data_IF_045987450739
#
_entry.id   IF_045987450739
#
_cell.length_a   1.000
_cell.length_b   1.000
_cell.length_c   1.000
_cell.angle_alpha   90.00
_cell.angle_beta   90.00
_cell.angle_gamma   90.00
#
_symmetry.space_group_name_H-M   'P 1'
#
loop_
_entity.id
_entity.type
_entity.pdbx_description
1 polymer ?
#
# COMPACT_ATOMS: atom_id res chain seq x y z
N UNK A 1 2.54 -29.64 -8.80
CA UNK A 1 2.43 -29.05 -7.60
C UNK A 1 1.64 -27.43 -8.08
N UNK A 2 0.27 -27.81 -7.05
CA UNK A 2 -1.07 -27.16 -7.92
C UNK A 2 -1.02 -25.64 -6.73
N UNK A 3 -0.31 -25.21 -5.85
CA UNK A 3 -0.16 -24.02 -4.92
C UNK A 3 1.27 -23.62 -4.59
N UNK A 4 1.20 -21.98 -4.24
CA UNK A 4 2.07 -21.32 -3.49
C UNK A 4 2.41 -21.04 -2.24
N UNK A 5 3.41 -21.09 -1.25
CA UNK A 5 3.32 -20.49 -0.17
C UNK A 5 3.14 -19.28 -0.06
N UNK A 6 2.34 -19.02 0.56
CA UNK A 6 2.60 -17.00 0.69
C UNK A 6 3.19 -16.58 2.08
N UNK A 7 3.57 -15.45 2.78
CA UNK A 7 4.62 -14.33 3.36
C UNK A 7 3.89 -15.08 4.10
N UNK A 8 2.85 -15.22 5.21
CA UNK A 8 2.04 -15.88 6.41
C UNK A 8 2.68 -17.22 6.56
N UNK A 9 2.73 -18.19 5.05
CA UNK A 9 2.70 -19.38 5.73
C UNK A 9 1.50 -20.46 4.68
N UNK A 10 0.41 -19.72 4.53
CA UNK A 10 -0.70 -20.12 3.95
C UNK A 10 -0.42 -20.85 2.80
N UNK A 11 -1.22 -21.57 2.50
CA UNK A 11 -1.05 -22.16 0.57
C UNK A 11 -2.03 -21.70 0.04
N UNK A 12 -1.59 -21.11 -1.12
CA UNK A 12 -2.64 -20.43 -2.20
C UNK A 12 -2.99 -21.65 -3.32
N UNK A 13 -3.94 -22.56 -3.47
CA UNK A 13 -3.99 -22.98 -4.33
C UNK A 13 -4.72 -22.78 -5.70
N UNK A 14 -4.25 -22.90 -6.43
CA UNK A 14 -5.06 -22.32 -7.88
C UNK A 14 -6.04 -22.86 -8.50
N UNK A 15 -6.36 -24.46 -7.93
CA UNK A 15 -7.42 -25.08 -8.60
C UNK A 15 -8.77 -24.68 -7.55
N UNK A 16 -8.16 -24.59 -6.38
CA UNK A 16 -9.31 -24.33 -5.79
C UNK A 16 -8.98 -23.48 -4.60
N UNK A 17 -8.98 -22.11 -5.06
CA UNK A 17 -8.49 -21.16 -4.59
C UNK A 17 -9.66 -20.60 -3.34
N UNK A 18 -9.85 -20.13 -1.91
CA UNK A 18 -10.77 -19.86 -1.16
C UNK A 18 -10.93 -18.78 -0.53
N UNK A 19 -11.91 -18.05 -0.24
CA UNK A 19 -11.88 -16.82 0.99
C UNK A 19 -10.71 -16.84 1.88
N UNK A 20 -10.62 -18.08 2.15
CA UNK A 20 -9.51 -18.46 3.42
C UNK A 20 -8.13 -18.20 3.30
N UNK A 21 -7.79 -18.79 2.12
CA UNK A 21 -6.64 -18.26 1.30
C UNK A 21 -6.19 -16.74 0.58
N UNK A 22 -7.02 -16.00 1.14
CA UNK A 22 -6.95 -14.43 1.12
C UNK A 22 -6.56 -14.13 2.34
N UNK A 23 -5.43 -12.96 2.43
CA UNK A 23 -5.03 -12.42 3.40
C UNK A 23 -4.05 -11.08 3.09
N UNK A 24 -4.75 -10.32 3.64
CA UNK A 24 -3.99 -8.86 3.87
C UNK A 24 -2.70 -9.04 3.51
N UNK A 25 -1.88 -9.26 4.86
CA UNK A 25 -0.91 -9.27 4.80
C UNK A 25 -0.13 -9.88 3.59
N UNK A 26 -0.39 -10.91 3.53
CA UNK A 26 0.20 -11.39 2.33
C UNK A 26 0.05 -10.24 0.99
N UNK A 27 -1.44 -10.31 0.82
CA UNK A 27 -1.18 -8.96 -0.34
C UNK A 27 -0.47 -7.90 -0.22
N UNK A 28 -0.52 -7.11 0.77
CA UNK A 28 0.29 -5.78 1.27
C UNK A 28 1.87 -6.62 0.84
N UNK A 29 2.34 -7.45 1.70
CA UNK A 29 4.06 -8.36 1.47
C UNK A 29 4.55 -8.63 -0.08
N UNK A 30 3.06 -9.21 -0.64
CA UNK A 30 3.47 -9.72 -1.95
C UNK A 30 3.61 -8.35 -3.27
N UNK A 31 2.43 -7.43 -2.90
CA UNK A 31 2.53 -6.38 -3.90
C UNK A 31 3.52 -5.18 -3.71
N UNK A 32 4.50 -4.93 -2.65
CA UNK A 32 5.40 -4.29 -2.14
C UNK A 32 6.41 -4.63 -2.70
N UNK A 33 6.81 -5.80 -3.34
CA UNK A 33 7.76 -6.72 -3.70
C UNK A 33 7.74 -6.64 -5.26
N UNK A 34 6.21 -6.73 -5.69
CA UNK A 34 6.13 -6.79 -7.33
C UNK A 34 6.28 -5.58 -7.53
N UNK A 35 7.60 -5.44 -8.71
CA UNK A 35 7.49 -4.16 -9.72
C UNK A 35 6.84 -4.21 -11.06
N UNK A 36 6.28 -2.78 -10.83
CA UNK A 36 5.61 -2.35 -12.28
C UNK A 36 6.56 -2.30 -13.10
N UNK A 37 5.91 -2.18 -14.40
CA UNK A 37 6.53 -2.43 -15.96
C UNK A 37 7.83 -3.36 -15.61
N UNK A 38 7.59 -4.38 -15.08
CA UNK A 38 8.60 -5.68 -15.18
C UNK A 38 10.09 -4.82 -14.79
N UNK A 39 9.92 -3.97 -14.07
CA UNK A 39 11.58 -3.13 -13.46
C UNK A 39 11.79 -2.41 -13.81
N UNK A 40 11.46 -1.98 -14.99
CA UNK A 40 11.99 -0.82 -15.75
C UNK A 40 12.35 0.65 -15.91
N UNK A 41 11.77 0.74 -14.67
CA UNK A 41 12.21 2.02 -13.99
C UNK A 41 13.36 2.40 -13.74
N UNK A 42 13.72 3.95 -13.28
CA UNK A 42 14.76 4.34 -13.21
C UNK A 42 15.17 3.96 -11.31
N UNK A 43 14.35 3.39 -11.11
CA UNK A 43 14.22 2.81 -9.31
C UNK A 43 13.00 2.13 -9.23
N UNK A 44 13.63 0.81 -8.41
CA UNK A 44 11.95 -0.37 -7.90
C UNK A 44 10.57 0.42 -7.69
N UNK A 45 9.49 0.40 -8.52
CA UNK A 45 8.47 0.97 -8.24
C UNK A 45 7.38 -0.23 -8.06
N UNK A 46 6.59 -0.07 -6.86
CA UNK A 46 5.98 -1.37 -6.48
C UNK A 46 4.61 -1.29 -6.72
N UNK A 47 3.87 -2.17 -6.88
CA UNK A 47 2.44 -2.59 -6.89
C UNK A 47 1.57 -1.84 -5.65
N UNK A 48 1.81 -2.14 -4.71
CA UNK A 48 1.46 -1.52 -3.89
C UNK A 48 1.51 0.01 -3.91
N UNK A 49 2.46 0.80 -4.01
CA UNK A 49 2.79 2.11 -3.99
C UNK A 49 1.92 3.18 -5.45
N UNK A 50 2.31 2.37 -6.40
CA UNK A 50 0.83 2.43 -7.46
C UNK A 50 -0.71 2.44 -6.75
N UNK A 51 -1.23 1.25 -5.88
CA UNK A 51 -2.49 1.35 -5.59
C UNK A 51 -2.67 2.35 -4.19
N UNK A 52 -1.82 2.60 -3.57
CA UNK A 52 -1.98 3.69 -2.94
C UNK A 52 -2.13 5.02 -3.30
N UNK A 53 -1.42 5.32 -4.23
CA UNK A 53 -1.32 6.52 -5.16
C UNK A 53 -2.82 6.66 -5.72
N UNK A 54 -3.03 5.86 -6.67
CA UNK A 54 -4.62 5.50 -7.01
C UNK A 54 -5.79 5.88 -5.97
N UNK A 55 -5.59 5.03 -4.54
CA UNK A 55 -6.86 5.76 -3.59
C UNK A 55 -6.57 6.60 -2.70
N UNK A 56 -5.82 8.19 -3.66
CA UNK A 56 -5.90 9.47 -3.09
C UNK A 56 -6.33 9.91 -4.19
N UNK A 57 -6.31 9.55 -5.84
CA UNK A 57 -7.15 10.37 -6.91
C UNK A 57 -8.34 10.23 -6.59
N UNK A 58 -9.12 8.89 -6.56
CA UNK A 58 -10.32 8.60 -6.73
C UNK A 58 -11.12 9.25 -5.34
N UNK A 59 -12.38 10.22 -5.20
CA UNK A 59 -13.60 10.01 -4.09
C UNK A 59 -13.60 9.29 -3.36
N UNK A 60 -13.59 9.02 -1.98
CA UNK A 60 -13.54 8.60 -0.62
C UNK A 60 -14.11 7.07 -0.83
N UNK A 61 -15.27 7.32 -1.13
CA UNK A 61 -16.12 6.27 -1.66
C UNK A 61 -15.56 5.16 -2.18
N UNK A 62 -14.65 5.34 -3.22
CA UNK A 62 -14.29 4.40 -4.20
C UNK A 62 -12.58 4.06 -3.60
N UNK A 63 -12.68 4.63 -2.31
CA UNK A 63 -10.47 4.74 -2.16
C UNK A 63 -10.09 3.52 -1.59
N UNK A 64 -11.24 2.78 -1.15
CA UNK A 64 -10.95 1.46 -0.81
C UNK A 64 -11.07 0.35 -2.15
N UNK A 65 -11.92 0.43 -2.93
CA UNK A 65 -11.62 -0.41 -4.25
C UNK A 65 -10.65 -0.19 -5.47
N UNK A 66 -10.17 1.48 -5.02
CA UNK A 66 -8.76 1.85 -5.90
C UNK A 66 -7.41 1.71 -4.95
N UNK A 67 -8.01 1.09 -3.66
CA UNK A 67 -6.22 0.53 -3.02
C UNK A 67 -6.24 -1.10 -3.07
N UNK A 68 -7.16 -1.69 -3.54
CA UNK A 68 -7.33 -2.83 -3.61
C UNK A 68 -7.54 -3.69 -5.30
N UNK A 69 -7.77 -2.61 -5.55
CA UNK A 69 -7.69 -3.05 -7.70
C UNK A 69 -6.76 -4.11 -7.98
N UNK A 70 -5.63 -4.17 -7.62
CA UNK A 70 -4.69 -4.82 -8.20
C UNK A 70 -4.46 -6.11 -7.33
N UNK A 71 -5.11 -6.15 -6.11
CA UNK A 71 -4.90 -6.92 -5.08
C UNK A 71 -4.24 -8.28 -5.23
N UNK A 72 -5.08 -8.87 -6.00
CA UNK A 72 -5.10 -10.20 -6.90
C UNK A 72 -3.72 -10.43 -7.30
N UNK A 73 -2.79 -9.47 -7.84
CA UNK A 73 -1.77 -9.76 -8.09
C UNK A 73 -0.96 -10.04 -7.19
N UNK A 74 -1.43 -10.12 -5.80
CA UNK A 74 -0.28 -10.55 -4.96
C UNK A 74 -0.31 -12.30 -5.49
N UNK A 75 -1.31 -12.88 -5.72
CA UNK A 75 -1.94 -14.29 -6.36
C UNK A 75 -0.77 -14.48 -7.59
N UNK A 76 -1.07 -14.12 -8.54
CA UNK A 76 -0.75 -13.98 -10.11
C UNK A 76 0.23 -13.14 -10.71
N UNK A 77 0.99 -12.65 -9.82
CA UNK A 77 2.23 -11.51 -10.43
C UNK A 77 1.62 -10.03 -10.80
N UNK A 78 1.91 -9.08 -11.29
CA UNK A 78 2.16 -8.16 -12.21
C UNK A 78 2.26 -8.60 -13.64
N UNK A 79 1.11 -8.80 -14.66
CA UNK A 79 1.86 -8.90 -16.17
C UNK A 79 1.67 -7.95 -16.96
N UNK A 80 2.61 -7.43 -17.59
CA UNK A 80 2.38 -6.52 -18.72
C UNK A 80 1.15 -6.86 -19.40
N UNK A 81 0.07 -5.84 -19.79
CA UNK A 81 -1.09 -5.60 -20.75
C UNK A 81 -0.85 -5.99 -21.89
N UNK A 82 0.36 -5.86 -22.89
CA UNK A 82 0.67 -6.48 -24.28
C UNK A 82 0.72 -7.95 -24.09
N UNK A 83 1.48 -8.46 -22.96
CA UNK A 83 1.78 -9.96 -22.94
C UNK A 83 0.36 -10.79 -22.71
N UNK A 84 -0.28 -9.95 -21.71
CA UNK A 84 -1.97 -10.80 -21.53
C UNK A 84 -2.78 -11.13 -22.79
N UNK A 85 -2.68 -10.22 -23.90
CA UNK A 85 -3.27 -10.45 -25.07
C UNK A 85 -2.64 -11.97 -25.33
N UNK A 86 -1.45 -12.67 -25.27
CA UNK A 86 -1.58 -13.94 -25.96
C UNK A 86 -1.63 -14.81 -24.85
N UNK A 87 -2.18 -14.35 -23.64
CA UNK A 87 -2.43 -15.57 -22.51
C UNK A 87 -3.93 -15.54 -21.92
N UNK A 88 -4.79 -16.19 -22.96
CA UNK A 88 -6.58 -16.20 -22.45
C UNK A 88 -6.33 -17.27 -20.89
N UNK A 89 -6.07 -18.17 -21.10
CA UNK A 89 -5.66 -18.97 -20.04
C UNK A 89 -5.63 -17.99 -18.79
N UNK A 90 -4.13 -17.33 -18.39
CA UNK A 90 -4.00 -16.74 -17.04
C UNK A 90 -5.06 -16.00 -17.30
N UNK A 91 -5.56 -15.18 -17.90
CA UNK A 91 -6.31 -13.90 -17.95
C UNK A 91 -7.52 -14.74 -17.06
N UNK A 92 -7.86 -15.75 -17.71
CA UNK A 92 -9.47 -16.71 -17.00
C UNK A 92 -9.15 -17.17 -15.42
N UNK A 93 -7.92 -17.28 -15.21
CA UNK A 93 -7.10 -17.49 -13.53
C UNK A 93 -7.33 -16.29 -12.83
N UNK A 94 -6.52 -15.19 -13.43
CA UNK A 94 -6.26 -13.46 -13.11
C UNK A 94 -7.94 -13.18 -12.36
N UNK A 95 -8.79 -13.28 -13.70
CA UNK A 95 -10.37 -12.90 -12.89
C UNK A 95 -10.86 -13.81 -11.93
N UNK A 96 -10.58 -15.17 -12.02
CA UNK A 96 -11.32 -15.82 -10.92
C UNK A 96 -10.74 -15.37 -9.33
N UNK A 97 -9.54 -14.57 -9.42
CA UNK A 97 -8.44 -14.57 -8.26
C UNK A 97 -9.40 -13.15 -8.11
N UNK A 98 -9.02 -12.15 -8.75
CA UNK A 98 -10.03 -10.83 -8.59
C UNK A 98 -11.65 -10.88 -8.24
N UNK A 99 -12.10 -11.51 -8.91
CA UNK A 99 -13.31 -12.08 -8.13
C UNK A 99 -13.01 -12.63 -6.53
N UNK A 100 -12.26 -13.52 -6.55
CA UNK A 100 -12.47 -14.05 -5.15
C UNK A 100 -11.57 -12.81 -4.05
N UNK A 101 -10.91 -11.99 -4.22
CA UNK A 101 -10.50 -10.85 -3.77
C UNK A 101 -11.55 -9.62 -3.35
N UNK A 102 -12.32 -9.48 -4.38
CA UNK A 102 -13.45 -8.67 -4.55
C UNK A 102 -14.47 -8.90 -3.21
N UNK A 103 -14.64 -10.06 -3.47
CA UNK A 103 -15.73 -10.89 -2.43
C UNK A 103 -15.39 -11.07 -1.35
N UNK A 104 -14.23 -11.30 -1.13
CA UNK A 104 -13.28 -11.42 0.54
C UNK A 104 -13.18 -9.74 1.05
N UNK A 105 -12.81 -8.66 0.14
CA UNK A 105 -13.20 -7.25 0.55
C UNK A 105 -14.30 -6.47 0.58
N UNK A 106 -15.74 -7.33 0.62
CA UNK A 106 -16.43 -6.10 0.39
C UNK A 106 -16.74 -5.31 -0.82
N UNK A 107 -15.75 -5.79 -2.05
CA UNK A 107 -15.70 -4.78 -3.18
C UNK A 107 -16.67 -5.18 -4.55
N UNK A 108 -16.97 -3.83 -4.96
CA UNK A 108 -18.45 -4.24 -6.23
C UNK A 108 -17.33 -5.30 -7.09
N UNK A 109 -18.41 -6.48 -7.73
CA UNK A 109 -17.68 -7.47 -8.43
C UNK A 109 -17.48 -6.72 -10.00
N UNK A 110 -17.41 -5.70 -10.40
CA UNK A 110 -17.00 -5.17 -11.38
C UNK A 110 -16.33 -3.55 -10.98
N UNK A 111 -15.10 -3.75 -11.40
CA UNK A 111 -14.73 -2.16 -11.36
C UNK A 111 -15.00 -0.94 -11.69
N UNK A 112 -15.47 0.17 -10.87
CA UNK A 112 -16.04 1.32 -11.03
C UNK A 112 -15.23 1.86 -12.22
N UNK A 113 -16.06 3.02 -12.90
CA UNK A 113 -15.59 3.69 -13.35
C UNK A 113 -14.22 4.60 -13.02
N UNK A 114 -14.84 5.18 -11.96
CA UNK A 114 -13.54 6.33 -11.36
C UNK A 114 -12.32 5.74 -11.32
N UNK A 115 -12.31 4.22 -10.04
CA UNK A 115 -11.22 3.90 -10.02
C UNK A 115 -10.38 3.69 -11.63
N UNK A 116 -10.89 2.55 -12.43
CA UNK A 116 -10.05 2.61 -13.48
C UNK A 116 -9.57 3.67 -14.34
N UNK A 117 -10.60 4.60 -13.97
CA UNK A 117 -9.72 5.97 -14.30
C UNK A 117 -8.73 6.84 -13.60
N UNK A 118 -8.63 6.33 -12.59
CA UNK A 118 -7.54 6.72 -11.08
C UNK A 118 -6.17 5.75 -11.91
N UNK A 119 -6.99 4.68 -12.11
CA UNK A 119 -5.40 3.91 -12.56
C UNK A 119 -4.85 4.12 -13.92
N UNK A 120 -5.32 5.02 -14.79
CA UNK A 120 -4.88 5.36 -15.64
C UNK A 120 -4.13 6.81 -15.57
N UNK A 121 -5.14 7.63 -14.80
CA UNK A 121 -3.96 8.86 -14.51
C UNK A 121 -2.78 8.17 -13.38
N UNK A 122 -2.67 7.26 -12.41
CA UNK A 122 -1.60 6.89 -11.85
C UNK A 122 -0.71 6.25 -12.93
N UNK A 123 -0.93 5.49 -14.43
CA UNK A 123 0.01 4.89 -15.07
C UNK A 123 0.46 6.03 -15.73
N UNK A 124 -0.07 7.36 -16.03
CA UNK A 124 0.55 8.47 -16.85
C UNK A 124 1.20 9.01 -16.26
N UNK A 125 0.97 9.64 -14.81
CA UNK A 125 1.90 9.91 -13.61
C UNK A 125 3.08 9.13 -13.62
N UNK A 126 3.14 7.67 -13.84
CA UNK A 126 4.20 6.78 -13.10
C UNK A 126 5.77 7.07 -14.85
N UNK A 127 4.59 6.66 -15.72
CA UNK A 127 5.30 6.96 -17.08
C UNK A 127 6.16 8.27 -17.16
N UNK A 128 5.58 9.22 -16.77
CA UNK A 128 6.24 10.67 -16.94
C UNK A 128 7.67 10.42 -15.86
N UNK A 129 7.31 10.30 -14.84
CA UNK A 129 8.12 9.72 -13.70
C UNK A 129 9.67 8.82 -13.62
N UNK A 130 8.95 7.93 -14.03
CA UNK A 130 9.72 6.78 -13.88
C UNK A 130 10.27 6.23 -15.12
N UNK A 131 9.71 6.26 -15.93
CA UNK A 131 10.30 5.37 -17.36
C UNK A 131 11.38 6.73 -18.27
N UNK A 132 12.13 6.17 -19.03
CA UNK A 132 12.61 7.15 -19.68
C UNK A 132 12.05 7.73 -21.16
N UNK A 133 12.57 9.34 -20.89
CA UNK A 133 11.90 10.26 -21.93
C UNK A 133 11.33 9.82 -23.49
N UNK A 134 12.10 8.65 -23.95
CA UNK A 134 12.06 7.98 -25.16
C UNK A 134 11.25 6.57 -25.19
N UNK A 135 10.37 6.34 -24.53
CA UNK A 135 9.51 5.16 -23.73
C UNK A 135 8.17 5.77 -24.71
N UNK A 136 7.92 6.43 -25.62
CA UNK A 136 7.27 6.65 -26.83
C UNK A 136 5.86 6.65 -26.48
N UNK A 137 4.71 7.10 -27.23
CA UNK A 137 3.27 7.62 -26.93
C UNK A 137 2.74 6.18 -26.68
N UNK A 138 1.58 5.96 -25.83
CA UNK A 138 1.00 4.87 -25.38
C UNK A 138 -0.60 4.93 -25.39
N UNK A 139 -1.45 4.79 -26.40
CA UNK A 139 -2.49 5.04 -26.94
C UNK A 139 -3.68 4.94 -25.89
N UNK A 140 -3.63 4.06 -25.19
CA UNK A 140 -4.30 4.08 -23.93
C UNK A 140 -4.35 5.20 -22.91
N UNK A 141 -3.31 6.18 -22.72
CA UNK A 141 -3.40 7.21 -22.34
C UNK A 141 -3.66 8.52 -23.21
N UNK A 142 -4.22 8.15 -24.06
CA UNK A 142 -4.35 9.46 -25.03
C UNK A 142 -6.10 10.53 -24.45
N UNK A 143 -5.56 11.73 -23.86
CA UNK A 143 -7.02 12.09 -23.25
C UNK A 143 -6.44 12.06 -22.12
N UNK A 144 -5.62 11.38 -21.12
CA UNK A 144 -5.70 11.20 -19.60
C UNK A 144 -4.65 12.28 -19.40
N UNK A 145 -4.69 12.90 -17.97
CA UNK A 145 -4.16 14.46 -17.79
C UNK A 145 -3.51 13.51 -16.65
N UNK A 146 -1.93 13.43 -16.50
CA UNK A 146 -1.21 13.41 -15.06
C UNK A 146 -1.57 13.71 -14.02
N UNK A 147 -1.59 12.93 -12.67
CA UNK A 147 -1.64 13.24 -11.66
C UNK A 147 -0.76 14.82 -11.21
N UNK A 148 -0.88 15.63 -10.25
CA UNK A 148 0.46 16.66 -9.77
C UNK A 148 0.79 15.70 -8.47
N UNK A 149 0.78 14.53 -8.73
CA UNK A 149 1.47 13.90 -7.19
C UNK A 149 3.05 13.78 -7.66
N UNK A 150 3.80 13.87 -6.59
CA UNK A 150 5.45 13.35 -6.49
C UNK A 150 5.80 12.34 -6.52
N UNK A 151 5.93 11.22 -7.27
CA UNK A 151 6.39 9.83 -7.24
C UNK A 151 7.62 9.74 -6.08
N UNK A 152 7.66 9.92 -4.88
CA UNK A 152 8.94 9.48 -4.38
C UNK A 152 9.46 7.97 -4.44
N UNK A 153 10.72 7.90 -4.50
CA UNK A 153 11.02 6.08 -3.93
C UNK A 153 10.67 5.66 -2.85
N UNK A 154 10.21 4.60 -2.39
CA UNK A 154 9.94 3.86 -1.35
C UNK A 154 10.85 2.50 -1.41
N UNK A 155 10.99 1.61 -0.37
CA UNK A 155 11.41 0.72 0.17
C UNK A 155 10.33 -0.02 -0.31
N UNK A 156 10.41 -1.56 -0.09
CA UNK A 156 9.40 -2.47 0.04
C UNK A 156 8.82 -2.53 1.23
N UNK A 157 9.03 -2.39 2.14
CA UNK A 157 9.10 -2.24 3.52
C UNK A 157 7.73 -0.97 3.67
N UNK A 158 8.48 0.01 3.48
CA UNK A 158 7.46 1.40 3.53
C UNK A 158 6.63 1.21 2.43
N UNK A 159 6.52 0.85 0.76
CA UNK A 159 5.54 0.64 0.15
C UNK A 159 4.15 -0.42 1.02
N UNK A 160 4.85 -1.77 1.62
CA UNK A 160 4.00 -2.24 2.43
C UNK A 160 3.32 -2.15 3.78
N UNK A 161 3.80 -0.76 4.13
CA UNK A 161 3.34 -0.11 5.57
C UNK A 161 2.45 0.61 5.48
N UNK A 162 2.55 1.52 4.19
CA UNK A 162 1.34 2.36 3.54
C UNK A 162 0.34 1.79 3.04
N UNK A 163 0.87 1.11 2.41
CA UNK A 163 -0.71 -0.17 2.17
C UNK A 163 -1.47 -0.54 2.91
N UNK A 164 -0.94 -1.11 4.25
CA UNK A 164 -1.96 -1.52 5.33
C UNK A 164 -2.31 -0.30 5.96
N UNK A 165 -1.53 0.77 6.35
CA UNK A 165 -2.07 1.76 7.17
C UNK A 165 -3.08 2.33 6.14
N UNK A 166 -3.58 2.97 5.16
CA UNK A 166 -4.31 3.27 3.63
C UNK A 166 -5.11 2.35 3.71
N UNK A 167 -4.97 1.04 3.82
CA UNK A 167 -6.48 -0.10 3.87
C UNK A 167 -6.87 0.09 5.25
N UNK A 168 -6.23 0.34 6.36
CA UNK A 168 -6.99 0.13 8.02
C UNK A 168 -7.20 1.42 7.82
N UNK A 169 -7.58 2.64 7.31
CA UNK A 169 -7.79 4.16 7.70
C UNK A 169 -8.74 4.47 6.64
N UNK A 170 -9.23 3.52 5.15
CA UNK A 170 -10.53 3.00 4.67
C UNK A 170 -11.42 2.56 5.28
N UNK A 171 -10.99 1.60 6.16
CA UNK A 171 -11.53 0.01 7.00
C UNK A 171 -12.23 0.59 7.88
N UNK A 172 -11.81 2.15 8.55
CA UNK A 172 -12.39 2.15 10.07
C UNK A 172 -12.01 1.59 11.03
N UNK A 173 -10.83 -0.04 10.80
CA UNK A 173 -10.77 -1.29 11.12
C UNK A 173 -11.85 -1.97 11.55
N UNK A 174 -13.10 -2.00 10.54
CA UNK A 174 -13.89 -2.69 10.64
C UNK A 174 -14.18 -2.91 9.33
N UNK A 175 -13.68 -4.37 9.14
CA UNK A 175 -14.23 -5.22 7.89
C UNK A 175 -15.29 -6.64 7.79
N UNK A 176 -15.97 -6.18 6.48
CA UNK A 176 -16.67 -7.30 6.29
C UNK A 176 -16.95 -7.70 5.02
N UNK A 177 -16.62 -9.24 5.67
CA UNK A 177 -16.81 -10.21 3.96
C UNK A 177 -18.16 -9.86 3.54
N UNK A 178 -18.11 -9.92 2.37
CA UNK A 178 -19.11 -10.50 1.51
C UNK A 178 -19.72 -11.62 0.79
N UNK A 179 -20.58 -12.44 0.88
CA UNK A 179 -20.96 -13.62 0.56
C UNK A 179 -20.98 -13.48 -1.13
N UNK A 180 -21.18 -14.91 -1.94
CA UNK A 180 -21.22 -14.71 -3.21
C UNK A 180 -22.66 -13.89 -4.04
N UNK A 181 -23.66 -13.52 -3.29
CA UNK A 181 -24.81 -12.68 -3.44
C UNK A 181 -24.52 -11.24 -2.47
N UNK A 182 -23.26 -11.02 -2.44
CA UNK A 182 -23.08 -9.68 -1.54
C UNK A 182 -23.43 -8.93 -0.57
N UNK A 183 -24.00 -10.29 0.30
CA UNK A 183 -24.29 -10.04 1.59
C UNK A 183 -23.41 -9.68 2.69
N UNK A 184 -23.60 -9.29 3.65
CA UNK A 184 -22.41 -9.10 4.84
C UNK A 184 -21.99 -10.35 5.84
N UNK A 185 -21.09 -10.56 5.63
CA UNK A 185 -20.80 -11.78 6.47
C UNK A 185 -20.12 -11.25 7.73
N UNK A 186 -20.00 -11.43 8.75
CA UNK A 186 -19.40 -10.73 9.63
C UNK A 186 -18.02 -11.50 9.71
N UNK A 187 -16.57 -10.96 9.71
CA UNK A 187 -15.63 -11.78 9.67
C UNK A 187 -15.00 -10.83 10.79
N UNK A 188 -14.77 -11.50 12.08
CA UNK A 188 -14.19 -10.78 13.82
C UNK A 188 -13.02 -9.86 13.09
N UNK A 189 -12.29 -8.81 13.83
CA UNK A 189 -11.29 -8.55 13.76
C UNK A 189 -10.16 -9.21 13.59
N UNK A 190 -9.21 -8.91 12.73
CA UNK A 190 -7.84 -9.75 12.71
C UNK A 190 -7.05 -9.58 13.91
N UNK A 191 -7.22 -10.85 14.42
CA UNK A 191 -6.57 -11.06 15.99
C UNK A 191 -4.93 -11.08 15.58
N UNK A 192 -3.98 -10.66 14.97
CA UNK A 192 -2.58 -10.39 14.57
C UNK A 192 -2.19 -8.94 13.90
N UNK A 193 -3.08 -8.09 13.68
CA UNK A 193 -2.60 -6.82 13.16
C UNK A 193 -2.05 -5.26 14.41
N UNK A 194 -2.85 -5.61 15.65
CA UNK A 194 -2.35 -4.99 16.65
C UNK A 194 -0.70 -4.22 16.53
N UNK A 195 0.16 -4.92 16.78
CA UNK A 195 1.22 -4.84 16.83
C UNK A 195 1.95 -4.63 15.75
N UNK A 196 1.65 -5.01 14.50
CA UNK A 196 2.38 -4.21 13.80
C UNK A 196 1.92 -2.79 13.25
N UNK A 197 0.76 -2.48 13.41
CA UNK A 197 0.22 -0.83 13.04
C UNK A 197 0.95 0.08 14.19
N UNK A 198 0.98 -0.03 15.44
CA UNK A 198 2.00 0.45 16.64
C UNK A 198 3.39 0.89 16.07
N UNK A 199 4.03 -0.22 15.68
CA UNK A 199 5.53 -0.26 14.85
C UNK A 199 5.57 0.80 13.62
N UNK A 200 4.64 0.39 13.20
CA UNK A 200 4.39 0.90 11.63
C UNK A 200 4.38 2.77 11.96
N UNK A 201 3.38 3.25 12.80
CA UNK A 201 2.80 4.28 13.07
C UNK A 201 3.97 5.19 13.95
N UNK A 202 5.16 4.40 14.74
CA UNK A 202 5.92 5.17 15.40
C UNK A 202 7.05 5.03 14.67
N UNK A 203 7.50 4.72 13.13
CA UNK A 203 7.98 4.85 12.39
C UNK A 203 7.80 5.80 11.35
N UNK A 204 6.92 6.18 11.58
CA UNK A 204 6.42 6.93 10.26
C UNK A 204 6.77 8.50 10.72
N UNK A 205 6.25 7.87 12.44
CA UNK A 205 6.10 9.50 13.14
C UNK A 205 7.66 10.25 13.23
N UNK A 206 8.60 8.93 13.63
CA UNK A 206 9.80 9.24 13.56
C UNK A 206 10.34 10.03 12.60
N UNK A 207 9.74 9.50 11.40
CA UNK A 207 10.76 9.82 10.10
C UNK A 207 10.09 11.46 9.82
N UNK A 208 8.87 11.50 9.83
CA UNK A 208 8.11 12.58 9.50
C UNK A 208 8.79 13.85 10.59
N UNK A 209 9.21 13.67 11.93
CA UNK A 209 9.99 14.40 12.73
C UNK A 209 10.95 14.45 12.56
N UNK A 210 11.78 13.80 11.86
CA UNK A 210 13.71 13.96 11.34
C UNK A 210 13.67 14.86 9.90
N UNK A 211 12.33 14.54 9.26
CA UNK A 211 12.01 15.31 7.68
C UNK A 211 12.03 16.74 8.29
N UNK A 212 11.07 16.98 9.25
CA UNK A 212 11.08 18.25 9.66
C UNK A 212 12.08 19.06 10.41
N UNK A 213 12.77 18.01 11.15
CA UNK A 213 14.16 18.75 11.43
C UNK A 213 15.19 19.18 10.40
N UNK A 214 15.16 18.70 9.42
CA UNK A 214 16.58 18.87 8.55
C UNK A 214 15.92 19.58 7.12
N UNK A 215 14.75 20.62 7.22
CA UNK A 215 14.59 21.51 6.03
C UNK A 215 15.06 22.83 7.33
N UNK A 216 16.45 23.70 6.54
CA UNK A 216 16.44 24.82 6.80
C UNK A 216 15.28 26.04 6.71
N UNK A 217 14.74 26.48 8.12
CA UNK A 217 14.08 27.63 7.93
C UNK A 217 12.62 27.84 8.72
N UNK A 218 12.52 26.39 8.90
CA UNK A 218 10.94 26.16 9.74
C UNK A 218 11.93 25.83 11.18
N UNK A 219 10.94 26.49 12.39
CA UNK A 219 10.95 26.66 13.15
C UNK A 219 11.03 25.43 14.25
N UNK A 220 11.11 25.00 15.20
CA UNK A 220 11.29 23.71 16.13
C UNK A 220 9.73 23.23 16.49
N UNK A 221 8.75 22.40 16.84
CA UNK A 221 8.33 22.10 17.25
C UNK A 221 8.10 22.63 18.58
N UNK A 222 6.53 22.43 18.77
CA UNK A 222 6.39 23.39 20.37
C UNK A 222 6.83 22.36 21.49
N UNK A 223 6.91 22.58 22.67
CA UNK A 223 7.11 22.04 23.54
C UNK A 223 5.62 21.18 24.13
N UNK A 224 4.48 21.71 23.95
CA UNK A 224 3.66 20.83 24.07
C UNK A 224 3.11 19.73 22.99
N UNK A 225 3.90 19.63 22.06
CA UNK A 225 3.77 18.43 21.26
C UNK A 225 4.74 17.73 21.59
N UNK A 226 5.99 17.70 21.88
CA UNK A 226 6.64 16.78 22.71
C UNK A 226 5.97 15.84 23.87
N UNK A 227 5.24 16.78 24.85
CA UNK A 227 4.83 16.76 26.00
C UNK A 227 3.65 15.47 25.76
N UNK A 228 2.58 15.63 25.01
CA UNK A 228 1.86 14.84 24.17
C UNK A 228 2.09 13.42 23.46
N UNK A 229 3.50 13.65 23.01
CA UNK A 229 4.48 12.03 22.50
C UNK A 229 4.65 11.67 24.01
N UNK A 230 5.30 12.44 25.36
CA UNK A 230 6.17 11.86 26.40
C UNK A 230 4.85 11.23 27.23
N UNK A 231 3.41 11.86 26.98
CA UNK A 231 2.77 11.47 27.90
C UNK A 231 2.10 10.05 27.01
N UNK A 232 2.17 9.76 26.27
CA UNK A 232 1.16 8.42 25.76
C UNK A 232 1.80 7.15 25.80
N UNK A 233 2.60 7.10 26.09
CA UNK A 233 4.14 6.10 26.29
C UNK A 233 4.74 5.79 27.27
N UNK A 234 3.93 5.98 28.40
CA UNK A 234 4.60 5.88 29.86
C UNK A 234 5.02 4.09 30.66
N UNK A 235 4.51 3.21 29.76
CA UNK A 235 4.46 1.55 29.86
C UNK A 235 5.69 0.79 28.72
N UNK A 236 6.40 1.59 27.98
CA UNK A 236 7.36 0.81 27.33
C UNK A 236 8.62 1.24 27.58
N UNK A 237 9.13 0.06 28.60
CA UNK A 237 11.01 0.71 28.30
C UNK A 237 11.82 0.79 27.73
N UNK A 238 11.82 -0.20 26.32
CA UNK A 238 12.62 0.21 24.93
C UNK A 238 12.59 1.28 24.68
N UNK A 239 11.05 2.29 24.37
CA UNK A 239 11.34 3.57 24.25
C UNK A 239 11.35 4.35 25.08
N UNK A 240 11.36 4.35 26.13
CA UNK A 240 12.21 5.19 26.72
C UNK A 240 13.71 5.63 26.83
N UNK A 241 14.60 4.06 26.03
CA UNK A 241 15.57 4.07 26.18
C UNK A 241 16.12 5.29 24.83
N UNK A 242 15.39 4.80 23.93
CA UNK A 242 15.68 5.78 22.73
C UNK A 242 15.21 7.08 23.16
N UNK A 243 13.95 7.12 23.76
CA UNK A 243 14.18 8.49 23.85
C UNK A 243 15.10 9.41 24.54
N UNK A 244 15.29 9.13 25.44
CA UNK A 244 16.87 9.39 26.74
C UNK A 244 17.69 9.84 25.34
N UNK A 245 18.11 8.47 24.25
CA UNK A 245 19.19 8.73 23.82
C UNK A 245 19.21 10.17 22.85
N UNK A 246 17.86 10.37 22.15
CA UNK A 246 17.59 11.20 21.29
C UNK A 246 17.57 12.48 22.25
N UNK A 247 17.45 12.55 23.16
CA UNK A 247 16.97 14.03 24.19
C UNK A 247 19.03 13.84 24.42
N UNK A 248 19.55 13.15 24.51
CA UNK A 248 21.17 13.30 24.92
C UNK A 248 22.18 13.90 23.72
N UNK A 249 21.57 13.44 22.61
CA UNK A 249 21.77 13.65 21.37
C UNK A 249 21.77 15.52 21.27
N UNK A 250 20.11 15.79 21.17
CA UNK A 250 20.31 17.09 20.91
C UNK A 250 20.79 17.99 22.02
N UNK A 251 20.75 17.71 23.72
CA UNK A 251 21.48 18.41 24.28
C UNK A 251 23.04 18.51 24.11
N UNK A 252 23.41 17.35 23.82
CA UNK A 252 25.57 17.85 22.91
C UNK A 252 25.23 18.76 21.94
N UNK A 253 23.93 18.92 20.94
CA UNK A 253 24.29 19.60 20.00
C UNK A 253 23.87 21.06 20.42
N UNK A 254 23.45 21.57 21.14
CA UNK A 254 23.45 22.71 22.00
C UNK A 254 24.38 23.11 22.37
N UNK A 255 25.49 22.57 23.03
CA UNK A 255 26.65 22.72 23.43
C UNK A 255 28.03 23.02 22.35
N UNK A 256 27.78 23.20 21.18
CA UNK A 256 28.29 23.48 19.86
C UNK A 256 28.03 24.56 18.98
N UNK A 257 27.20 25.29 19.47
CA UNK A 257 26.85 26.65 18.77
C UNK A 257 27.10 27.64 19.64
#
# INVERSE_FOLDING_TARGET
MSWISTYTGRHFNYTEPSLDSISLLDIAHALSQINRFCGHTNWPYSVAQHSVGASYIVPQEFALEALMHDAHEAYVNDMMSPLKHFLPDYKAVETRIEQLVRLKFGLPLKTSPEVKHADLVMLATEKEALLHANSGDWPILEGITPSNRIIVPMSHVEAKQQFIHRFHDLTAGQYFAVDYEGEPVYSGPPEDDTLVIENAMHSLMLRNIQQGLKLPGRKPLSAEVLDHVNHLHADNEHLRSVICELEAQLNAGVQRG
#
